data_IF_843817406101
#
_entry.id   IF_843817406101
#
_cell.length_a   1.000
_cell.length_b   1.000
_cell.length_c   1.000
_cell.angle_alpha   90.00
_cell.angle_beta   90.00
_cell.angle_gamma   90.00
#
_symmetry.space_group_name_H-M   'P 1'
#
loop_
_entity.id
_entity.type
_entity.pdbx_description
1 polymer ?
#
# COMPACT_ATOMS: atom_id res chain seq x y z
N UNK A 1 27.70 21.01 2.64
CA UNK A 1 27.38 20.21 2.48
C UNK A 1 26.77 20.23 2.79
N UNK A 2 26.98 20.05 2.55
CA UNK A 2 26.27 19.75 2.96
C UNK A 2 26.03 19.14 2.57
N UNK A 3 25.87 19.33 2.75
CA UNK A 3 25.15 18.73 2.32
C UNK A 3 25.32 18.44 1.65
N UNK A 4 25.31 17.99 1.54
CA UNK A 4 25.42 18.17 1.14
C UNK A 4 24.70 17.23 0.97
N UNK A 5 25.13 17.23 0.86
CA UNK A 5 24.55 16.49 0.91
C UNK A 5 23.79 16.24 0.79
N UNK A 6 23.95 16.10 0.30
CA UNK A 6 23.27 15.31 0.11
C UNK A 6 22.43 15.38 -0.51
N UNK A 7 22.53 15.50 -0.42
CA UNK A 7 22.14 15.41 -0.73
C UNK A 7 21.83 15.50 -1.66
N UNK A 8 22.80 15.20 -1.10
CA UNK A 8 22.30 15.00 -1.57
C UNK A 8 21.58 14.94 -2.50
N UNK A 9 21.82 15.06 -2.53
CA UNK A 9 20.73 14.87 -3.32
C UNK A 9 20.65 13.50 -4.16
N UNK A 10 19.44 12.81 -4.65
CA UNK A 10 20.51 11.51 -4.85
C UNK A 10 19.36 11.57 -5.95
N UNK A 11 19.67 11.81 -6.83
CA UNK A 11 18.69 11.46 -8.12
C UNK A 11 17.75 9.72 -7.92
N UNK A 12 18.61 9.34 -7.67
CA UNK A 12 18.74 7.59 -7.52
C UNK A 12 17.72 7.65 -6.31
N UNK A 13 17.42 8.34 -5.29
CA UNK A 13 17.06 7.67 -4.22
C UNK A 13 15.66 7.09 -4.52
N UNK A 14 16.13 5.74 -3.37
CA UNK A 14 14.81 4.48 -3.87
C UNK A 14 13.06 5.10 -3.50
N UNK A 15 12.93 4.71 -4.34
CA UNK A 15 11.13 4.97 -4.16
C UNK A 15 10.97 6.12 -3.86
N UNK A 16 11.67 7.49 -4.92
CA UNK A 16 11.31 8.90 -4.89
C UNK A 16 10.26 9.11 -5.23
N UNK A 17 9.82 8.22 -6.15
CA UNK A 17 8.48 8.57 -6.90
C UNK A 17 7.10 8.26 -6.10
N UNK A 18 7.13 7.65 -4.76
CA UNK A 18 6.16 7.32 -3.74
C UNK A 18 6.16 8.40 -3.21
N UNK A 19 7.53 9.25 -2.63
CA UNK A 19 7.25 10.32 -2.26
C UNK A 19 6.40 11.74 -2.39
N UNK A 20 6.80 11.81 -3.86
CA UNK A 20 5.81 12.69 -4.53
C UNK A 20 4.20 12.36 -4.58
N UNK A 21 4.14 11.05 -4.61
CA UNK A 21 2.93 10.36 -4.69
C UNK A 21 1.84 10.48 -3.72
N UNK A 22 2.75 10.67 -2.76
CA UNK A 22 2.51 10.74 -1.10
C UNK A 22 2.09 12.19 -1.17
N UNK A 23 2.88 12.79 -1.74
CA UNK A 23 2.53 14.67 -1.46
C UNK A 23 1.65 15.15 -2.11
N UNK A 24 1.36 14.73 -3.09
CA UNK A 24 0.33 14.79 -4.11
C UNK A 24 -1.21 14.35 -3.61
N UNK A 25 -1.30 13.56 -2.96
CA UNK A 25 -2.61 12.11 -2.19
C UNK A 25 -2.88 13.27 -0.99
N UNK A 26 -1.74 13.47 -0.22
CA UNK A 26 -1.65 13.99 0.93
C UNK A 26 -2.71 15.38 0.98
N UNK A 27 -2.73 16.34 -0.54
CA UNK A 27 -3.03 17.57 -0.56
C UNK A 27 -4.49 17.50 -0.91
N UNK A 28 -5.17 15.93 -1.53
CA UNK A 28 -6.51 15.68 -2.03
C UNK A 28 -7.05 15.00 -1.20
N UNK A 29 -6.58 14.05 -0.38
CA UNK A 29 -7.27 13.11 0.47
C UNK A 29 -8.08 13.33 1.45
N UNK A 30 -9.00 13.16 1.82
CA UNK A 30 -9.92 12.92 3.60
C UNK A 30 -8.62 12.03 4.20
N UNK A 31 -9.65 11.65 5.23
CA UNK A 31 -9.19 10.46 6.46
C UNK A 31 -9.36 9.53 5.88
N UNK A 32 -8.90 8.22 6.02
CA UNK A 32 -8.81 6.54 6.09
C UNK A 32 -7.57 6.11 5.39
N UNK A 33 -7.92 4.62 5.93
CA UNK A 33 -6.87 3.51 5.61
C UNK A 33 -6.37 3.25 4.22
N UNK A 34 -5.24 2.97 3.82
CA UNK A 34 -4.73 2.88 2.50
C UNK A 34 -4.21 1.19 2.54
N UNK A 35 -5.29 0.38 1.25
CA UNK A 35 -5.00 -0.88 1.29
C UNK A 35 -3.55 -0.71 0.26
N UNK A 36 -3.10 -1.96 0.79
CA UNK A 36 -1.58 -1.62 -0.39
C UNK A 36 -1.00 -3.15 -0.23
N UNK A 37 -0.58 -3.16 -1.58
CA UNK A 37 -0.02 -4.82 -1.57
C UNK A 37 1.11 -4.66 -0.55
N UNK A 38 0.72 -6.14 0.68
CA UNK A 38 1.60 -6.25 1.73
C UNK A 38 3.06 -6.68 1.82
N UNK A 39 3.30 -7.34 0.26
CA UNK A 39 4.18 -8.08 0.36
C UNK A 39 5.60 -7.02 -0.49
N UNK A 40 5.27 -5.79 -0.98
CA UNK A 40 5.84 -4.50 -1.62
C UNK A 40 5.89 -3.87 -0.51
N UNK A 41 7.93 -3.32 -0.76
CA UNK A 41 8.12 -2.36 -0.46
C UNK A 41 8.05 -1.09 -0.38
N UNK A 42 7.37 -0.85 -1.73
CA UNK A 42 7.07 0.20 -1.87
C UNK A 42 5.65 0.71 -1.13
N UNK A 43 5.03 -0.17 -0.66
CA UNK A 43 3.49 -0.05 0.24
C UNK A 43 4.24 0.59 1.64
N UNK A 44 5.36 -0.14 2.03
CA UNK A 44 6.17 0.37 3.38
C UNK A 44 6.59 2.41 2.93
N UNK A 45 7.02 1.90 2.05
CA UNK A 45 7.58 3.79 1.90
C UNK A 45 6.76 4.80 1.67
N UNK A 46 5.31 4.13 1.07
CA UNK A 46 4.31 5.02 1.14
C UNK A 46 3.84 5.20 1.97
N UNK A 47 3.40 4.32 3.13
CA UNK A 47 3.15 4.87 4.80
C UNK A 47 3.71 5.72 4.90
N UNK A 48 5.52 5.31 4.72
CA UNK A 48 6.52 6.53 5.78
C UNK A 48 6.11 7.88 4.94
N UNK A 49 6.45 7.94 3.67
CA UNK A 49 5.94 9.43 3.44
C UNK A 49 4.40 9.44 3.31
N UNK A 50 3.54 9.16 3.59
CA UNK A 50 2.58 9.95 3.01
C UNK A 50 1.98 9.49 4.95
N UNK A 51 2.37 8.93 5.57
CA UNK A 51 1.91 9.23 7.03
C UNK A 51 0.42 8.42 7.41
N UNK A 52 0.21 7.74 6.56
CA UNK A 52 -1.12 6.93 6.37
C UNK A 52 -1.03 5.45 6.89
N UNK A 53 -2.34 5.36 7.33
CA UNK A 53 -1.96 4.02 8.25
C UNK A 53 -2.63 3.11 6.93
N UNK A 54 -1.78 1.88 6.61
CA UNK A 54 -2.18 1.10 5.87
C UNK A 54 -3.20 -0.23 6.78
N UNK A 55 -3.73 -0.82 6.09
CA UNK A 55 -4.35 -2.27 6.51
C UNK A 55 -3.58 -3.41 7.17
N UNK A 56 -2.46 -3.72 6.28
CA UNK A 56 -1.22 -4.14 7.10
C UNK A 56 -0.33 -4.37 6.16
N UNK A 57 0.78 -4.66 6.86
CA UNK A 57 2.32 -5.22 5.81
C UNK A 57 2.66 -5.78 6.73
N UNK A 58 3.39 -6.64 5.77
CA UNK A 58 4.13 -7.80 5.62
C UNK A 58 5.64 -7.47 7.30
N UNK A 59 5.80 -6.20 6.92
CA UNK A 59 6.92 -5.45 7.55
C UNK A 59 7.02 -5.10 9.19
N UNK A 60 5.48 -4.93 9.21
CA UNK A 60 4.82 -4.21 10.25
C UNK A 60 4.03 -4.56 11.52
N UNK A 61 5.03 -6.19 11.90
CA UNK A 61 4.63 -7.00 12.91
C UNK A 61 4.38 -6.46 14.55
N UNK A 62 3.52 -6.64 15.01
CA UNK A 62 3.39 -6.10 16.35
C UNK A 62 3.82 -6.96 17.17
N UNK A 63 3.76 -6.26 18.30
CA UNK A 63 4.52 -7.20 19.44
C UNK A 63 3.21 -7.41 20.72
N UNK A 64 2.36 -7.46 20.43
CA UNK A 64 1.00 -7.72 21.23
C UNK A 64 0.22 -8.64 20.41
N UNK A 65 -0.40 -9.68 21.75
CA UNK A 65 -0.80 -10.96 20.76
C UNK A 65 -2.30 -10.57 20.42
N UNK A 66 -2.67 -9.69 20.76
CA UNK A 66 -3.64 -9.45 20.40
C UNK A 66 -4.08 -8.80 18.47
N UNK A 67 -2.69 -8.14 18.47
CA UNK A 67 -2.33 -7.37 17.59
C UNK A 67 -1.60 -8.19 16.35
N UNK A 68 -0.74 -9.60 17.07
CA UNK A 68 -0.45 -10.62 16.01
C UNK A 68 -1.79 -11.10 15.61
N UNK A 69 -2.83 -11.74 16.38
CA UNK A 69 -3.98 -11.98 15.86
C UNK A 69 -4.54 -11.99 14.95
N UNK A 70 -4.83 -10.68 14.76
CA UNK A 70 -5.19 -9.19 13.96
C UNK A 70 -4.41 -9.25 12.67
N UNK A 71 -3.32 -9.18 13.07
CA UNK A 71 -2.39 -9.62 11.46
C UNK A 71 -2.05 -10.42 10.78
N UNK A 72 -2.17 -11.78 11.39
CA UNK A 72 -2.19 -12.88 10.87
C UNK A 72 -3.21 -13.00 10.13
N UNK A 73 -4.79 -12.61 10.54
CA UNK A 73 -5.61 -12.60 10.32
C UNK A 73 -5.66 -11.77 8.85
N UNK A 74 -5.15 -10.58 8.74
CA UNK A 74 -5.08 -10.15 7.71
C UNK A 74 -4.42 -10.22 6.68
N UNK A 75 -3.15 -10.93 7.35
CA UNK A 75 -1.98 -10.98 6.29
C UNK A 75 -2.73 -12.83 5.69
N UNK A 76 -3.17 -13.25 6.28
CA UNK A 76 -3.94 -14.02 5.63
C UNK A 76 -4.93 -13.71 4.47
N UNK A 77 -6.06 -13.03 4.54
CA UNK A 77 -6.88 -12.23 3.69
C UNK A 77 -6.16 -11.98 2.35
N UNK A 78 -5.66 -10.85 3.14
CA UNK A 78 -5.22 -9.35 2.13
C UNK A 78 -4.14 -10.35 1.38
N UNK A 79 -3.08 -10.45 1.75
CA UNK A 79 -1.89 -11.53 1.81
C UNK A 79 -1.48 -12.72 1.05
N UNK A 80 -2.78 -13.36 0.88
CA UNK A 80 -2.93 -14.78 0.44
C UNK A 80 -2.06 -15.51 0.98
N UNK A 81 -1.58 -15.57 1.99
CA UNK A 81 -1.01 -16.47 3.10
C UNK A 81 -1.92 -17.49 3.74
N UNK A 82 -1.14 -18.86 3.88
CA UNK A 82 -1.66 -19.32 4.47
C UNK A 82 -1.04 -20.01 5.90
N UNK A 83 -0.82 -19.70 7.06
CA UNK A 83 -0.10 -19.59 8.11
C UNK A 83 0.07 -20.84 8.48
N UNK A 84 -1.21 -21.64 8.72
CA UNK A 84 -1.26 -22.56 9.46
C UNK A 84 -0.30 -23.81 9.02
N UNK A 85 -0.65 -23.88 7.30
CA UNK A 85 0.24 -24.75 6.49
C UNK A 85 1.78 -24.16 6.22
N UNK A 86 2.28 -23.14 7.40
CA UNK A 86 3.63 -22.58 6.89
C UNK A 86 3.83 -22.43 5.74
N UNK A 87 2.77 -21.91 5.17
CA UNK A 87 2.86 -21.12 3.59
C UNK A 87 3.11 -19.92 3.58
N UNK A 88 4.39 -19.22 3.28
CA UNK A 88 4.54 -17.75 2.93
C UNK A 88 4.92 -17.20 2.09
N UNK A 89 4.04 -17.85 1.22
CA UNK A 89 3.94 -17.49 -0.37
C UNK A 89 2.30 -16.72 -0.72
N UNK A 90 2.70 -15.77 -0.91
CA UNK A 90 1.59 -14.38 -0.53
C UNK A 90 0.93 -14.69 -2.33
N UNK A 91 0.10 -13.66 -2.62
CA UNK A 91 -1.04 -13.46 -3.73
C UNK A 91 -0.53 -11.84 -3.74
N UNK A 92 0.49 -12.10 -4.93
CA UNK A 92 0.98 -9.99 -5.09
C UNK A 92 -0.49 -9.86 -5.82
N UNK A 93 -0.89 -7.62 -5.42
CA UNK A 93 -2.21 -7.64 -5.97
C UNK A 93 -2.45 -7.05 -7.70
N UNK A 94 -0.81 -7.71 -8.05
CA UNK A 94 -0.79 -7.60 -9.30
C UNK A 94 -1.66 -8.72 -9.93
N UNK A 95 -2.07 -9.67 -8.99
CA UNK A 95 -2.33 -10.82 -9.68
C UNK A 95 -4.31 -11.28 -9.25
N UNK A 96 -4.63 -9.84 -8.34
CA UNK A 96 -6.24 -9.58 -7.86
C UNK A 96 -6.64 -9.17 -9.12
N UNK A 97 -8.67 -9.18 -8.46
CA UNK A 97 -8.89 -8.45 -9.36
C UNK A 97 -9.40 -7.36 -8.96
N UNK A 98 -9.85 -6.03 -9.67
CA UNK A 98 -10.22 -5.25 -8.87
C UNK A 98 -11.72 -5.08 -7.86
N UNK A 99 -12.78 -6.19 -7.90
CA UNK A 99 -13.79 -6.28 -7.40
C UNK A 99 -13.21 -7.68 -6.19
N UNK A 100 -11.70 -7.91 -6.56
CA UNK A 100 -11.35 -8.57 -5.36
C UNK A 100 -11.09 -7.75 -3.88
N UNK A 101 -10.11 -6.86 -4.67
CA UNK A 101 -9.60 -5.61 -3.55
C UNK A 101 -10.14 -4.35 -3.14
N UNK A 102 -11.61 -4.62 -3.97
CA UNK A 102 -13.04 -3.49 -3.74
C UNK A 102 -13.36 -4.20 -2.52
N UNK A 103 -13.78 -5.53 -2.52
CA UNK A 103 -14.24 -6.04 -1.62
C UNK A 103 -13.38 -5.90 -0.14
N UNK A 104 -12.48 -6.25 -0.11
CA UNK A 104 -11.57 -6.09 0.63
C UNK A 104 -11.19 -4.77 1.40
N UNK A 105 -11.28 -3.47 0.86
CA UNK A 105 -11.62 -2.52 1.12
C UNK A 105 -12.22 -2.04 1.92
N UNK A 106 -13.85 -2.74 1.61
CA UNK A 106 -14.68 -3.12 2.26
C UNK A 106 -14.90 -3.18 3.33
N UNK A 107 -14.66 -4.58 3.58
CA UNK A 107 -13.93 -5.67 4.69
C UNK A 107 -13.77 -4.76 6.03
N UNK A 108 -12.25 -4.17 4.88
CA UNK A 108 -11.64 -3.14 5.81
C UNK A 108 -11.50 -1.81 6.32
N UNK A 109 -12.53 -1.62 5.83
CA UNK A 109 -12.96 -0.14 5.72
C UNK A 109 -11.85 0.68 5.39
N UNK A 110 -11.24 0.82 4.09
CA UNK A 110 -9.97 1.04 3.52
C UNK A 110 -10.61 1.75 2.74
N UNK A 111 -9.87 3.77 2.91
CA UNK A 111 -11.06 4.60 1.77
C UNK A 111 -9.92 4.40 0.44
N UNK A 112 -9.04 3.92 0.32
CA UNK A 112 -7.75 3.81 -0.68
C UNK A 112 -7.36 2.50 -1.21
N UNK A 113 -6.60 2.77 -2.24
CA UNK A 113 -6.18 1.48 -3.00
C UNK A 113 -4.72 2.11 -3.56
N UNK A 114 -3.51 1.70 -3.07
CA UNK A 114 -2.58 2.28 -4.00
C UNK A 114 -2.02 0.68 -4.70
N UNK A 115 -1.77 1.30 -6.08
CA UNK A 115 -1.69 0.43 -7.18
C UNK A 115 -0.89 0.76 -8.31
N UNK A 116 -0.40 0.11 -8.91
CA UNK A 116 0.30 0.56 -10.40
C UNK A 116 -0.71 0.59 -11.19
N UNK A 117 -0.93 1.54 -11.93
CA UNK A 117 -1.84 1.71 -12.52
C UNK A 117 -2.31 0.86 -14.39
N UNK A 118 -1.20 0.13 -14.25
CA UNK A 118 -1.17 -0.62 -15.33
C UNK A 118 -1.38 -2.35 -14.71
N UNK A 119 -1.52 -2.32 -13.49
CA UNK A 119 -2.39 -3.57 -12.58
C UNK A 119 -3.95 -3.90 -13.39
N UNK A 120 -4.46 -2.72 -13.34
CA UNK A 120 -6.13 -2.23 -13.55
C UNK A 120 -6.03 -1.27 -14.48
N UNK A 121 -5.70 -1.98 -15.87
CA UNK A 121 -6.24 -0.81 -16.75
C UNK A 121 -7.56 -0.56 -17.76
N UNK A 122 -8.52 -1.39 -16.51
CA UNK A 122 -10.36 -1.31 -16.74
C UNK A 122 -10.61 -1.30 -15.17
N UNK A 123 -10.06 -0.69 -14.36
CA UNK A 123 -10.49 0.26 -13.61
C UNK A 123 -11.92 0.84 -13.61
N UNK A 124 -12.90 0.29 -12.62
CA UNK A 124 -14.30 1.45 -13.05
C UNK A 124 -14.33 2.81 -12.77
N UNK A 125 -13.27 3.49 -12.04
CA UNK A 125 -13.10 5.11 -12.07
C UNK A 125 -11.21 5.44 -12.13
N UNK A 126 -11.56 6.39 -12.10
CA UNK A 126 -10.03 7.23 -12.30
C UNK A 126 -9.38 7.21 -10.84
N UNK A 127 -8.16 7.29 -11.32
CA UNK A 127 -7.34 7.16 -9.77
C UNK A 127 -7.45 8.91 -9.06
N UNK A 128 -7.77 8.75 -8.01
CA UNK A 128 -7.59 10.38 -7.19
C UNK A 128 -5.92 11.28 -7.66
N UNK A 129 -4.86 10.48 -7.76
CA UNK A 129 -3.65 10.68 -7.85
C UNK A 129 -2.97 9.59 -8.62
N UNK A 130 -1.91 10.20 -9.12
CA UNK A 130 -1.20 9.31 -9.97
C UNK A 130 0.29 10.16 -10.20
N UNK A 131 1.68 9.22 -10.42
CA UNK A 131 3.10 9.68 -10.87
C UNK A 131 3.75 8.13 -10.64
N UNK A 132 4.53 8.51 -11.72
CA UNK A 132 5.37 7.56 -12.08
C UNK A 132 4.69 5.89 -12.31
N UNK A 133 3.43 5.83 -12.62
CA UNK A 133 2.71 4.72 -12.67
C UNK A 133 2.69 4.29 -11.72
N UNK A 134 2.54 5.04 -10.34
CA UNK A 134 1.31 4.96 -9.28
C UNK A 134 0.21 5.76 -9.44
N UNK A 135 -0.65 4.50 -8.88
CA UNK A 135 -2.07 5.22 -8.26
C UNK A 135 -2.46 4.94 -7.55
N UNK A 136 -3.26 6.26 -6.87
CA UNK A 136 -4.17 6.23 -5.87
C UNK A 136 -5.67 6.00 -6.11
N UNK A 137 -6.66 4.93 -5.95
CA UNK A 137 -8.08 4.94 -6.31
C UNK A 137 -8.91 5.18 -4.96
N UNK A 138 -9.69 6.05 -5.26
CA UNK A 138 -10.87 6.06 -3.91
C UNK A 138 -11.65 4.72 -3.85
N UNK A 139 -11.66 4.37 -2.93
CA UNK A 139 -12.73 2.81 -2.85
C UNK A 139 -14.05 3.34 -2.62
N UNK A 140 -15.03 2.66 -3.08
CA UNK A 140 -16.07 2.89 -2.80
C UNK A 140 -16.90 2.05 -1.41
#
# INVERSE_FOLDING_TARGET
LLFKGSAFIRPDKPYSELEVLAGKFNAVAGPGLVLSDPWRSESLYFRFYSQRGTVVSFKCFPHADDGIREWAARMEKIGGVDLSKNNTKGIPFSQRSWEDLAGLAREYDAAYLLAYKSWFPHAPAEPIVQYGGWAIYRMP
#
